data_IF_391411686346
#
_entry.id   IF_391411686346
#
_cell.length_a   1.000
_cell.length_b   1.000
_cell.length_c   1.000
_cell.angle_alpha   90.00
_cell.angle_beta   90.00
_cell.angle_gamma   90.00
#
_symmetry.space_group_name_H-M   'P 1'
#
loop_
_entity.id
_entity.type
_entity.pdbx_description
1 polymer ?
#
# COMPACT_ATOMS: atom_id res chain seq x y z
N UNK A 1 59.99 10.78 -22.18
CA UNK A 1 60.18 9.73 -20.54
C UNK A 1 60.65 11.12 -19.32
N UNK A 2 59.32 10.95 -18.31
CA UNK A 2 59.17 11.66 -17.51
C UNK A 2 60.16 12.69 -16.97
N UNK A 3 59.75 13.67 -16.05
CA UNK A 3 58.56 14.43 -15.21
C UNK A 3 59.17 13.41 -13.72
N UNK A 4 58.66 14.53 -12.40
CA UNK A 4 58.37 15.57 -12.10
C UNK A 4 58.82 16.02 -10.73
N UNK A 5 58.55 16.96 -10.27
CA UNK A 5 58.61 18.05 -8.95
C UNK A 5 57.84 17.68 -7.85
N UNK A 6 58.44 17.89 -6.68
CA UNK A 6 57.95 19.09 -5.80
C UNK A 6 58.19 18.80 -4.14
N UNK A 7 58.41 19.81 -3.84
CA UNK A 7 58.53 20.35 -2.09
C UNK A 7 57.40 21.18 -1.55
N UNK A 8 57.85 21.79 -0.36
CA UNK A 8 57.51 21.53 0.58
C UNK A 8 56.67 22.43 1.35
N UNK A 9 55.65 22.20 2.74
CA UNK A 9 55.15 22.78 3.80
C UNK A 9 55.72 23.95 4.29
N UNK A 10 54.51 24.69 4.82
CA UNK A 10 55.21 25.63 6.05
C UNK A 10 54.13 26.69 6.48
N UNK A 11 53.76 26.51 7.86
CA UNK A 11 52.75 26.68 9.14
C UNK A 11 52.91 28.37 9.82
N UNK A 12 52.34 29.03 10.02
CA UNK A 12 52.09 30.31 10.67
C UNK A 12 51.01 30.42 11.11
N UNK A 13 51.02 30.52 12.52
CA UNK A 13 49.51 31.65 12.78
C UNK A 13 49.60 32.15 13.82
N UNK A 14 49.66 33.63 14.65
CA UNK A 14 50.09 34.29 15.51
C UNK A 14 49.03 35.04 15.92
N UNK A 15 48.01 35.62 17.20
CA UNK A 15 48.01 36.88 18.12
C UNK A 15 46.39 36.61 17.51
N UNK A 16 45.52 37.07 18.72
CA UNK A 16 44.26 37.83 19.60
C UNK A 16 44.31 39.29 18.99
N UNK A 17 42.92 39.71 19.04
CA UNK A 17 42.58 41.09 19.50
C UNK A 17 40.65 40.43 20.25
N UNK A 18 40.63 41.10 21.40
CA UNK A 18 39.52 41.27 21.99
C UNK A 18 38.68 42.58 22.43
N UNK A 19 37.52 42.84 22.55
CA UNK A 19 36.81 43.88 23.48
C UNK A 19 35.42 43.43 23.49
N UNK A 20 34.53 43.95 24.31
CA UNK A 20 34.20 44.38 26.19
C UNK A 20 32.95 43.53 26.13
N UNK A 21 32.79 43.33 27.39
CA UNK A 21 31.69 43.17 28.11
C UNK A 21 30.37 43.92 28.33
N UNK A 22 29.16 44.09 27.96
CA UNK A 22 27.75 44.84 28.56
C UNK A 22 26.68 44.18 29.26
N UNK A 23 26.92 43.96 30.50
CA UNK A 23 25.78 44.25 31.72
C UNK A 23 24.50 43.16 31.05
N UNK A 24 24.54 42.21 32.75
CA UNK A 24 23.51 41.99 33.06
C UNK A 24 22.02 42.20 33.29
N UNK A 25 21.06 42.49 32.86
CA UNK A 25 19.85 42.55 33.59
C UNK A 25 18.74 41.72 33.13
N UNK A 26 18.54 41.27 34.64
CA UNK A 26 17.63 40.22 34.84
C UNK A 26 16.45 39.48 34.00
N UNK A 27 17.12 38.09 33.89
CA UNK A 27 16.66 37.21 33.33
C UNK A 27 15.35 35.82 34.74
N UNK A 28 14.66 36.17 34.48
CA UNK A 28 12.99 35.88 35.32
C UNK A 28 13.38 34.44 34.82
N UNK A 29 14.66 33.55 35.65
CA UNK A 29 14.58 32.19 35.57
C UNK A 29 12.96 31.13 35.56
N UNK A 30 12.78 31.26 34.32
CA UNK A 30 12.19 30.47 33.72
C UNK A 30 12.10 28.77 33.88
N UNK A 31 11.53 27.79 34.96
CA UNK A 31 12.03 26.58 35.09
C UNK A 31 11.83 25.94 33.41
N UNK A 32 12.88 24.89 33.68
CA UNK A 32 13.14 23.85 31.90
C UNK A 32 11.88 23.45 31.77
N UNK A 33 10.79 22.95 32.93
CA UNK A 33 9.69 22.08 32.70
C UNK A 33 8.82 23.01 31.91
N UNK A 34 8.59 24.13 32.73
CA UNK A 34 7.47 25.16 32.20
C UNK A 34 7.26 25.37 30.81
N UNK A 35 8.70 25.72 30.02
CA UNK A 35 9.17 25.88 28.70
C UNK A 35 8.48 24.34 27.82
N UNK A 36 8.90 23.22 28.41
CA UNK A 36 8.51 22.39 27.49
C UNK A 36 7.41 21.84 27.38
N UNK A 37 6.55 22.33 28.71
CA UNK A 37 4.85 22.11 28.91
C UNK A 37 4.25 22.76 28.12
N UNK A 38 4.83 24.40 27.95
CA UNK A 38 3.99 25.25 27.05
C UNK A 38 4.24 25.12 25.58
N UNK A 39 5.50 24.48 25.37
CA UNK A 39 5.59 24.11 23.73
C UNK A 39 4.90 23.16 23.71
N UNK A 40 4.79 21.71 24.41
CA UNK A 40 3.49 20.95 24.11
C UNK A 40 2.09 21.10 23.48
N UNK A 41 1.53 22.56 24.79
CA UNK A 41 0.74 23.37 24.49
C UNK A 41 0.50 23.87 23.45
N UNK A 42 1.23 24.39 22.93
CA UNK A 42 1.25 24.99 21.38
C UNK A 42 1.21 24.02 20.75
N UNK A 43 2.04 23.49 20.35
CA UNK A 43 1.90 22.33 19.36
C UNK A 43 0.49 21.23 19.11
N UNK A 44 0.06 20.92 20.39
CA UNK A 44 -1.06 20.46 20.49
C UNK A 44 -2.49 21.53 19.70
N UNK A 45 -2.58 22.71 20.10
CA UNK A 45 -3.19 23.95 19.97
C UNK A 45 -3.23 24.07 18.33
N UNK A 46 -2.01 23.93 17.88
CA UNK A 46 -1.82 24.26 16.52
C UNK A 46 -1.95 23.20 16.25
N UNK A 47 -1.59 21.55 16.04
CA UNK A 47 -2.91 20.69 15.82
C UNK A 47 -4.03 20.85 15.56
N UNK A 48 -5.20 21.04 16.29
CA UNK A 48 -6.38 21.14 16.66
C UNK A 48 -6.74 22.52 15.70
N UNK A 49 -5.92 23.28 15.69
CA UNK A 49 -6.15 24.35 14.91
C UNK A 49 -6.00 24.06 13.17
N UNK A 50 -5.13 22.95 12.66
CA UNK A 50 -5.00 22.76 11.63
C UNK A 50 -6.20 21.87 11.26
N UNK A 51 -6.60 20.83 12.51
CA UNK A 51 -7.72 19.60 12.20
C UNK A 51 -9.16 20.53 11.79
N UNK A 52 -9.34 21.77 12.71
CA UNK A 52 -10.27 22.36 12.18
C UNK A 52 -10.61 23.03 10.98
N UNK A 53 -9.08 23.97 10.63
CA UNK A 53 -9.09 24.28 9.32
C UNK A 53 -9.54 23.40 8.71
N UNK A 54 -8.69 22.41 8.26
CA UNK A 54 -9.31 20.77 7.53
C UNK A 54 -10.81 20.61 7.75
N UNK A 55 -11.02 20.73 8.56
CA UNK A 55 -12.96 20.06 8.69
C UNK A 55 -13.34 21.44 8.05
N UNK A 56 -13.08 22.75 8.24
CA UNK A 56 -13.91 24.04 7.79
C UNK A 56 -13.53 24.20 5.91
N UNK A 57 -12.52 23.34 5.59
CA UNK A 57 -12.11 23.75 4.10
C UNK A 57 -13.18 22.74 3.27
N UNK A 58 -12.79 21.79 4.32
CA UNK A 58 -13.88 20.21 3.76
C UNK A 58 -15.50 20.78 3.81
N UNK A 59 -16.23 21.25 3.93
CA UNK A 59 -17.47 21.90 4.44
C UNK A 59 -18.00 22.97 3.40
N UNK A 60 -16.88 24.20 3.48
CA UNK A 60 -17.02 24.66 2.47
C UNK A 60 -16.74 24.36 1.14
N UNK A 61 -15.74 23.14 0.78
CA UNK A 61 -16.15 22.09 -0.44
C UNK A 61 -17.63 21.85 -0.93
N UNK A 62 -17.94 21.80 0.20
CA UNK A 62 -19.39 20.94 0.22
C UNK A 62 -20.17 22.01 -0.15
N UNK A 63 -20.33 22.84 0.42
CA UNK A 63 -21.16 24.22 0.09
C UNK A 63 -20.96 24.72 -1.43
N UNK A 64 -19.30 24.67 -2.00
CA UNK A 64 -19.72 25.34 -3.13
C UNK A 64 -19.97 24.30 -4.80
N UNK A 65 -19.60 22.58 -4.15
CA UNK A 65 -20.74 21.72 -4.82
C UNK A 65 -22.01 21.57 -4.54
N UNK A 66 -22.37 21.92 -3.69
CA UNK A 66 -24.09 22.33 -3.36
C UNK A 66 -24.75 23.57 -4.33
N UNK A 67 -23.86 24.58 -4.44
CA UNK A 67 -24.09 26.28 -5.01
C UNK A 67 -23.44 25.81 -6.67
N UNK A 68 -22.61 25.22 -7.26
CA UNK A 68 -22.80 24.91 -8.56
C UNK A 68 -23.98 24.24 -8.66
N UNK A 69 -24.37 22.83 -8.42
CA UNK A 69 -25.40 22.08 -8.58
C UNK A 69 -26.57 22.94 -8.65
N UNK A 70 -26.77 24.09 -7.76
CA UNK A 70 -27.96 25.13 -8.18
C UNK A 70 -28.02 25.90 -9.22
N UNK A 71 -26.68 26.31 -9.19
CA UNK A 71 -26.25 27.40 -10.53
C UNK A 71 -26.50 26.88 -12.09
N UNK A 72 -26.12 25.48 -11.91
CA UNK A 72 -26.30 24.61 -13.07
C UNK A 72 -27.54 24.06 -13.15
N UNK A 73 -28.56 24.71 -12.16
CA UNK A 73 -30.14 24.23 -12.20
C UNK A 73 -30.84 25.25 -12.91
N UNK A 74 -30.77 26.82 -12.86
CA UNK A 74 -31.27 27.78 -12.94
C UNK A 74 -30.92 28.46 -14.55
N UNK A 75 -29.79 28.10 -15.25
CA UNK A 75 -29.26 28.31 -16.72
C UNK A 75 -29.09 27.52 -17.59
N UNK A 76 -30.68 26.77 -17.86
CA UNK A 76 -30.89 25.98 -18.94
C UNK A 76 -32.49 26.54 -19.56
N UNK A 77 -32.79 27.76 -19.97
CA UNK A 77 -34.27 27.82 -20.59
C UNK A 77 -34.25 28.39 -21.90
N UNK A 78 -34.45 27.00 -22.83
CA UNK A 78 -34.83 27.57 -23.95
C UNK A 78 -34.87 25.66 -24.65
N UNK A 79 -36.24 25.13 -24.77
CA UNK A 79 -36.74 24.63 -25.68
C UNK A 79 -35.75 23.39 -26.73
N UNK A 80 -35.80 22.28 -26.85
CA UNK A 80 -35.99 21.26 -27.58
C UNK A 80 -35.64 19.97 -26.98
N UNK A 81 -37.14 19.20 -27.59
CA UNK A 81 -37.44 18.06 -26.86
C UNK A 81 -36.20 16.80 -26.93
N UNK A 82 -35.13 16.45 -25.96
CA UNK A 82 -34.51 15.48 -25.58
C UNK A 82 -34.89 14.66 -24.85
N UNK A 83 -35.00 12.87 -24.54
CA UNK A 83 -35.70 12.23 -23.39
C UNK A 83 -34.22 12.41 -22.49
N UNK A 84 -34.37 13.20 -21.29
CA UNK A 84 -33.51 13.67 -20.20
C UNK A 84 -33.08 12.00 -19.44
N UNK A 85 -32.73 11.17 -19.62
CA UNK A 85 -31.92 10.33 -19.14
C UNK A 85 -31.85 10.66 -17.33
N UNK A 86 -32.35 10.83 -16.51
CA UNK A 86 -32.39 10.84 -15.10
C UNK A 86 -30.78 9.92 -14.53
N UNK A 87 -30.07 11.37 -14.19
CA UNK A 87 -28.72 10.44 -14.27
C UNK A 87 -28.89 10.09 -12.43
N UNK A 88 -29.19 8.80 -12.29
CA UNK A 88 -29.52 8.47 -10.65
C UNK A 88 -28.34 8.51 -10.08
N UNK A 89 -28.26 8.95 -8.40
CA UNK A 89 -26.96 8.76 -7.57
C UNK A 89 -26.33 7.26 -7.61
N UNK A 90 -25.32 8.05 -8.27
CA UNK A 90 -23.80 6.59 -8.23
C UNK A 90 -23.83 5.84 -6.38
N UNK A 91 -24.64 4.90 -6.76
CA UNK A 91 -24.80 4.05 -5.27
C UNK A 91 -23.31 2.79 -5.51
N UNK A 92 -22.54 3.09 -4.36
CA UNK A 92 -21.12 2.20 -4.33
C UNK A 92 -21.97 0.95 -5.15
N UNK A 93 -21.64 0.15 -5.81
CA UNK A 93 -21.68 -1.05 -5.86
C UNK A 93 -20.57 -2.16 -6.41
N UNK A 94 -20.65 -3.33 -6.35
CA UNK A 94 -20.13 -4.12 -7.06
C UNK A 94 -19.91 -3.94 -8.57
N UNK A 95 -18.83 -4.25 -9.53
CA UNK A 95 -18.94 -4.35 -10.65
C UNK A 95 -20.35 -5.48 -11.76
N UNK A 96 -20.80 -5.05 -12.08
CA UNK A 96 -21.58 -6.24 -13.17
C UNK A 96 -20.68 -7.34 -13.91
N UNK A 97 -21.29 -8.60 -14.05
CA UNK A 97 -20.57 -9.35 -14.97
C UNK A 97 -20.40 -8.72 -16.55
N UNK A 98 -21.02 -7.71 -16.93
CA UNK A 98 -20.70 -6.95 -18.25
C UNK A 98 -19.91 -5.87 -18.31
N UNK A 99 -19.81 -5.17 -16.90
CA UNK A 99 -19.12 -4.38 -17.44
C UNK A 99 -17.20 -5.19 -16.78
N UNK A 100 -17.32 -5.98 -16.05
CA UNK A 100 -15.91 -7.16 -16.09
C UNK A 100 -15.63 -7.13 -17.19
N UNK A 101 -16.37 -7.94 -17.92
CA UNK A 101 -16.43 -8.50 -19.46
C UNK A 101 -15.65 -7.10 -20.35
N UNK A 102 -16.32 -6.31 -20.32
CA UNK A 102 -16.07 -5.11 -21.11
C UNK A 102 -14.96 -4.34 -20.64
N UNK A 103 -14.59 -4.60 -19.14
CA UNK A 103 -12.93 -4.06 -19.34
C UNK A 103 -12.16 -4.97 -19.22
N UNK A 104 -12.60 -6.39 -19.59
CA UNK A 104 -11.36 -7.17 -19.63
C UNK A 104 -11.11 -7.01 -21.38
N UNK A 105 -12.22 -7.36 -22.20
CA UNK A 105 -11.94 -6.53 -23.48
C UNK A 105 -10.93 -5.66 -23.89
N UNK A 106 -11.56 -4.60 -22.83
CA UNK A 106 -10.48 -3.32 -23.09
C UNK A 106 -9.11 -3.25 -23.31
N UNK A 107 -8.65 -3.67 -21.84
CA UNK A 107 -7.30 -4.51 -21.74
C UNK A 107 -6.57 -5.60 -22.72
N UNK A 108 -7.76 -6.42 -23.12
CA UNK A 108 -6.71 -7.47 -24.12
C UNK A 108 -6.49 -6.54 -25.48
N UNK A 109 -7.32 -5.38 -25.89
CA UNK A 109 -7.35 -4.80 -27.76
C UNK A 109 -6.23 -3.75 -27.21
N UNK A 110 -6.27 -3.01 -25.82
CA UNK A 110 -5.81 -1.78 -25.79
C UNK A 110 -4.27 -1.47 -25.12
N UNK A 111 -4.13 -2.47 -24.46
CA UNK A 111 -3.09 -2.68 -23.44
C UNK A 111 -1.93 -3.24 -23.47
N UNK A 112 -0.74 -2.77 -23.48
CA UNK A 112 0.44 -3.69 -23.28
C UNK A 112 0.89 -5.01 -22.01
N UNK A 113 0.55 -5.94 -22.17
CA UNK A 113 0.61 -7.32 -21.23
C UNK A 113 2.01 -7.88 -21.12
N UNK A 114 2.29 -8.00 -19.66
CA UNK A 114 3.42 -8.51 -19.09
C UNK A 114 3.69 -9.76 -18.85
N UNK A 115 4.37 -10.91 -19.16
CA UNK A 115 4.06 -11.90 -18.56
C UNK A 115 5.27 -12.74 -18.48
N UNK A 116 6.78 -12.08 -18.69
CA UNK A 116 7.69 -12.55 -18.79
C UNK A 116 8.41 -12.32 -17.42
N UNK A 117 9.99 -13.23 -17.37
CA UNK A 117 10.46 -13.44 -15.79
C UNK A 117 10.78 -11.74 -15.38
N UNK A 118 11.39 -11.12 -15.78
CA UNK A 118 11.48 -10.27 -15.14
C UNK A 118 11.10 -8.80 -15.96
N UNK A 119 10.37 -7.69 -15.29
CA UNK A 119 10.25 -6.23 -16.57
C UNK A 119 10.02 -4.97 -15.31
N UNK A 120 10.68 -4.23 -15.88
CA UNK A 120 10.08 -2.60 -15.68
C UNK A 120 9.21 -1.86 -16.34
N UNK A 121 8.82 -1.59 -15.94
CA UNK A 121 7.80 -0.12 -16.21
C UNK A 121 8.14 1.46 -15.62
N UNK A 122 8.43 2.31 -16.77
CA UNK A 122 8.97 3.27 -16.71
C UNK A 122 8.35 4.77 -16.94
N UNK A 123 8.55 5.48 -16.44
CA UNK A 123 7.79 6.71 -16.78
C UNK A 123 9.07 7.07 -17.77
N UNK A 124 8.94 7.52 -18.92
CA UNK A 124 10.28 8.03 -19.64
C UNK A 124 10.49 9.64 -19.26
N UNK A 125 9.24 9.96 -19.28
CA UNK A 125 9.29 11.80 -19.02
C UNK A 125 9.79 12.19 -17.46
N UNK A 126 9.64 11.31 -16.43
CA UNK A 126 10.27 11.38 -15.23
C UNK A 126 11.37 10.57 -14.89
N UNK A 127 11.94 10.05 -15.66
CA UNK A 127 13.16 9.13 -15.71
C UNK A 127 13.15 7.95 -14.61
N UNK A 128 11.40 7.57 -13.93
CA UNK A 128 11.05 7.44 -12.84
C UNK A 128 10.94 5.66 -13.17
N UNK A 129 10.73 4.29 -11.88
CA UNK A 129 10.60 3.44 -12.70
C UNK A 129 8.85 3.49 -11.74
N UNK A 130 8.14 2.87 -12.44
CA UNK A 130 6.87 3.29 -11.49
C UNK A 130 6.72 1.60 -10.96
N UNK A 131 6.86 0.68 -12.07
CA UNK A 131 6.88 -0.81 -11.41
C UNK A 131 7.84 -1.82 -11.34
N UNK A 132 8.26 -2.39 -10.89
CA UNK A 132 9.49 -3.83 -11.59
C UNK A 132 8.58 -4.85 -10.72
N UNK A 133 8.63 -5.91 -11.61
CA UNK A 133 8.09 -7.63 -11.88
C UNK A 133 9.10 -8.47 -11.77
N UNK A 134 8.81 -9.91 -11.05
CA UNK A 134 9.21 -10.75 -11.04
C UNK A 134 8.66 -11.65 -10.75
N UNK A 135 8.58 -12.81 -12.23
CA UNK A 135 8.03 -14.23 -11.96
C UNK A 135 8.80 -15.10 -11.62
N UNK A 136 8.87 -15.91 -10.50
CA UNK A 136 9.47 -16.78 -9.81
C UNK A 136 8.60 -18.05 -10.22
N UNK A 137 9.45 -18.95 -11.54
CA UNK A 137 8.74 -20.58 -11.45
C UNK A 137 8.87 -21.55 -11.03
N UNK A 138 7.66 -21.80 -10.15
CA UNK A 138 7.41 -22.99 -8.39
C UNK A 138 8.21 -23.92 -8.87
N UNK A 139 8.53 -24.83 -10.34
CA UNK A 139 10.02 -25.76 -10.51
C UNK A 139 11.34 -25.31 -10.08
N UNK A 140 11.31 -24.10 -9.99
CA UNK A 140 13.02 -23.65 -9.76
C UNK A 140 13.23 -23.08 -8.65
N UNK A 141 12.47 -22.81 -7.48
CA UNK A 141 12.43 -22.24 -6.38
C UNK A 141 13.64 -23.55 -5.84
N UNK A 142 14.02 -22.33 -5.03
CA UNK A 142 15.28 -22.96 -3.64
C UNK A 142 14.47 -23.69 -2.57
N UNK A 143 14.53 -25.09 -2.17
CA UNK A 143 13.61 -25.34 -1.11
C UNK A 143 13.31 -24.77 0.40
N UNK A 144 14.14 -23.55 0.61
CA UNK A 144 13.71 -23.17 1.94
C UNK A 144 13.24 -22.10 1.39
N UNK A 145 12.87 -21.63 0.13
CA UNK A 145 12.23 -20.44 -0.31
C UNK A 145 10.86 -21.26 -0.75
N UNK A 146 10.60 -21.92 -1.21
CA UNK A 146 9.45 -22.86 -1.51
C UNK A 146 8.98 -23.10 0.12
N UNK A 147 9.66 -23.71 0.81
CA UNK A 147 9.29 -23.83 2.26
C UNK A 147 8.38 -22.67 3.21
N UNK A 148 9.55 -21.54 2.87
CA UNK A 148 8.90 -20.25 3.26
C UNK A 148 7.52 -19.84 2.84
N UNK A 149 7.36 -19.90 1.51
CA UNK A 149 6.36 -19.90 0.56
C UNK A 149 4.62 -20.80 1.17
N UNK A 150 5.37 -22.02 1.26
CA UNK A 150 4.22 -23.17 1.54
C UNK A 150 3.87 -22.74 2.91
N UNK A 151 4.86 -22.36 3.94
CA UNK A 151 4.36 -21.70 5.23
C UNK A 151 3.35 -20.45 5.34
N UNK A 152 3.78 -19.74 4.16
CA UNK A 152 2.87 -18.42 4.26
C UNK A 152 1.30 -18.74 3.78
N UNK A 153 1.01 -19.58 3.05
CA UNK A 153 0.25 -19.77 1.90
C UNK A 153 -0.34 -20.73 3.58
N UNK A 154 -0.19 -21.51 3.93
CA UNK A 154 -0.80 -22.31 5.46
C UNK A 154 -0.75 -20.98 6.58
N UNK A 155 -0.16 -19.99 6.94
CA UNK A 155 -0.29 -19.79 7.69
C UNK A 155 -1.64 -18.20 7.56
N UNK A 156 -1.81 -17.97 6.22
CA UNK A 156 -2.78 -16.96 5.89
C UNK A 156 -4.01 -17.80 5.74
N UNK A 157 -4.12 -19.04 5.55
CA UNK A 157 -5.37 -19.69 5.61
C UNK A 157 -5.95 -20.36 6.67
N UNK A 158 -5.22 -20.74 7.81
CA UNK A 158 -5.47 -20.65 8.93
C UNK A 158 -5.77 -19.53 9.78
N UNK A 159 -5.39 -18.65 9.17
CA UNK A 159 -6.17 -17.19 9.73
C UNK A 159 -7.51 -16.77 9.25
N UNK A 160 -8.27 -17.68 8.39
CA UNK A 160 -9.75 -17.84 8.12
C UNK A 160 -10.53 -18.11 9.15
N UNK A 161 -9.89 -19.12 10.13
CA UNK A 161 -10.71 -19.57 11.01
C UNK A 161 -11.17 -18.20 11.88
N UNK A 162 -10.38 -17.59 12.28
CA UNK A 162 -10.44 -16.60 13.08
C UNK A 162 -10.71 -15.02 12.40
N UNK A 163 -11.31 -15.60 11.47
CA UNK A 163 -11.86 -13.75 10.82
C UNK A 163 -13.18 -13.93 10.70
N UNK A 164 -13.72 -12.95 10.93
CA UNK A 164 -16.02 -12.99 10.74
C UNK A 164 -15.53 -12.88 9.08
N UNK A 165 -16.56 -14.18 9.04
CA UNK A 165 -17.40 -14.17 7.88
C UNK A 165 -18.15 -13.67 7.24
N UNK A 166 -18.14 -12.20 6.75
CA UNK A 166 -19.35 -11.68 6.88
C UNK A 166 -19.98 -12.20 5.50
N UNK A 167 -21.02 -12.69 6.40
CA UNK A 167 -22.74 -13.49 5.07
C UNK A 167 -23.19 -12.19 4.53
N UNK A 168 -22.70 -10.27 4.40
CA UNK A 168 -23.18 -9.80 3.56
C UNK A 168 -22.09 -10.07 2.51
N UNK A 169 -22.45 -10.45 0.99
CA UNK A 169 -21.56 -10.54 0.07
C UNK A 169 -20.92 -8.91 -0.29
N UNK A 170 -20.27 -8.82 0.25
CA UNK A 170 -19.27 -7.25 -0.43
C UNK A 170 -18.09 -6.84 0.49
N UNK A 171 -17.94 -7.52 2.04
CA UNK A 171 -16.63 -6.80 3.21
C UNK A 171 -15.78 -7.69 3.66
N UNK A 172 -15.43 -8.56 2.78
CA UNK A 172 -13.48 -9.04 3.24
C UNK A 172 -13.26 -9.26 1.49
N UNK A 173 -13.28 -8.44 0.79
CA UNK A 173 -12.76 -9.10 -0.57
C UNK A 173 -11.50 -9.86 -0.76
N UNK A 174 -10.73 -10.40 0.42
CA UNK A 174 -9.35 -11.53 0.30
C UNK A 174 -9.26 -11.61 2.01
N UNK A 175 -8.91 -12.09 2.46
CA UNK A 175 -8.44 -12.74 3.92
C UNK A 175 -7.28 -11.61 4.22
N UNK A 176 -6.61 -11.43 3.42
CA UNK A 176 -5.15 -10.06 3.38
C UNK A 176 -5.76 -8.89 3.65
N UNK A 177 -7.04 -8.29 3.83
CA UNK A 177 -7.79 -7.07 4.21
C UNK A 177 -8.10 -7.24 5.90
N UNK A 178 -8.17 -8.38 5.99
CA UNK A 178 -8.21 -8.73 7.70
C UNK A 178 -7.09 -8.72 8.47
N UNK A 179 -5.75 -8.75 7.94
CA UNK A 179 -4.73 -9.03 8.49
C UNK A 179 -3.69 -7.53 8.33
N UNK A 180 -2.78 -7.50 9.29
CA UNK A 180 -2.53 -6.28 9.36
C UNK A 180 -0.94 -6.12 10.02
N UNK A 181 -0.12 -5.05 10.10
CA UNK A 181 1.05 -5.23 10.85
C UNK A 181 1.09 -4.94 12.64
N UNK A 182 1.40 -5.62 13.07
CA UNK A 182 1.47 -5.12 14.87
C UNK A 182 2.50 -3.86 14.81
N UNK A 183 2.67 -2.86 15.79
CA UNK A 183 3.03 -2.29 16.10
C UNK A 183 4.54 -1.79 15.65
N UNK A 184 4.78 -3.04 16.08
CA UNK A 184 6.29 -2.88 15.75
C UNK A 184 6.76 -3.32 14.86
N UNK A 185 5.77 -3.65 13.74
CA UNK A 185 6.37 -3.95 12.06
C UNK A 185 6.99 -5.39 12.30
N UNK A 186 6.95 -5.97 13.21
CA UNK A 186 7.87 -7.54 12.48
C UNK A 186 6.59 -8.95 12.50
N UNK A 187 5.56 -8.39 13.24
CA UNK A 187 4.50 -9.80 13.54
C UNK A 187 3.46 -9.28 12.48
N UNK A 188 2.48 -10.39 12.02
CA UNK A 188 0.93 -10.01 11.40
C UNK A 188 -0.17 -10.09 12.78
N UNK A 189 -1.07 -8.88 12.47
CA UNK A 189 -2.26 -9.31 13.72
C UNK A 189 -3.48 -9.89 12.75
N UNK A 190 -4.45 -10.16 13.07
CA UNK A 190 -5.84 -9.93 12.60
C UNK A 190 -6.44 -8.85 13.28
N UNK A 191 -6.74 -7.67 12.27
CA UNK A 191 -7.31 -6.28 12.83
C UNK A 191 -8.18 -7.06 13.83
N UNK A 192 -8.46 -5.79 14.61
CA UNK A 192 -9.71 -6.56 15.32
C UNK A 192 -11.13 -5.87 15.05
N UNK A 193 -11.64 -5.49 14.52
CA UNK A 193 -12.86 -5.10 13.19
C UNK A 193 -13.08 -6.55 12.76
N UNK A 194 -11.98 -7.54 12.36
CA UNK A 194 -12.37 -8.74 11.33
C UNK A 194 -12.00 -10.05 12.59
N UNK A 195 -11.96 -9.91 13.97
CA UNK A 195 -11.68 -10.80 14.69
C UNK A 195 -13.25 -11.38 14.48
N UNK A 196 -12.65 -12.60 14.84
CA UNK A 196 -14.28 -13.60 14.89
C UNK A 196 -13.77 -14.25 16.85
N UNK A 197 -14.26 -13.29 17.38
CA UNK A 197 -13.76 -14.00 18.99
C UNK A 197 -14.67 -14.73 19.73
N UNK A 198 -15.40 -15.72 19.41
CA UNK A 198 -16.10 -16.49 19.47
C UNK A 198 -15.40 -17.98 18.60
N UNK A 199 -14.97 -17.72 18.04
CA UNK A 199 -13.81 -18.54 17.38
C UNK A 199 -12.65 -18.58 17.95
N UNK A 200 -12.32 -17.55 18.17
CA UNK A 200 -11.16 -17.61 19.24
C UNK A 200 -10.85 -18.19 20.60
N UNK A 201 -12.19 -17.67 21.35
CA UNK A 201 -12.80 -18.01 22.53
C UNK A 201 -12.58 -19.66 22.59
N UNK A 202 -13.17 -20.42 21.85
CA UNK A 202 -13.56 -21.82 21.16
C UNK A 202 -11.92 -22.36 21.39
N UNK A 203 -11.03 -21.68 20.74
CA UNK A 203 -9.64 -22.18 20.02
C UNK A 203 -9.01 -21.53 20.84
N UNK A 204 -8.58 -20.92 21.38
CA UNK A 204 -7.50 -20.45 21.96
C UNK A 204 -6.31 -20.88 22.27
N UNK A 205 -5.93 -21.80 22.34
CA UNK A 205 -4.77 -23.04 21.96
C UNK A 205 -4.35 -22.63 20.64
N UNK A 206 -5.14 -22.91 19.19
CA UNK A 206 -4.89 -22.74 18.38
C UNK A 206 -4.73 -21.55 18.01
N UNK A 207 -5.19 -20.30 18.03
CA UNK A 207 -5.44 -19.28 17.94
C UNK A 207 -3.63 -18.46 18.40
N UNK A 208 -3.49 -18.65 19.44
CA UNK A 208 -1.99 -18.39 20.15
C UNK A 208 -1.48 -18.91 19.42
N UNK A 209 -1.11 -20.27 18.84
CA UNK A 209 -0.28 -21.13 18.01
C UNK A 209 -0.07 -20.25 16.82
N UNK A 210 -1.11 -19.79 16.18
CA UNK A 210 -0.81 -19.09 15.19
C UNK A 210 -0.67 -17.85 14.85
N UNK A 211 -1.13 -16.77 16.26
CA UNK A 211 -0.08 -15.72 16.62
C UNK A 211 1.56 -15.47 17.06
N UNK A 212 2.15 -16.80 17.18
CA UNK A 212 3.20 -16.98 17.60
C UNK A 212 3.93 -17.69 16.09
N UNK A 213 3.47 -18.19 15.00
CA UNK A 213 3.82 -18.14 13.80
C UNK A 213 3.45 -17.14 13.06
N UNK A 214 2.97 -16.06 13.43
CA UNK A 214 3.18 -14.51 12.89
C UNK A 214 4.27 -14.00 12.50
N UNK A 215 5.23 -13.92 13.28
CA UNK A 215 6.42 -13.78 13.24
C UNK A 215 6.86 -13.84 11.80
N UNK A 216 7.18 -15.25 12.24
CA UNK A 216 8.10 -16.05 10.90
C UNK A 216 7.22 -15.81 9.89
N UNK A 217 5.67 -15.49 9.19
CA UNK A 217 4.97 -15.14 8.31
C UNK A 217 5.63 -13.54 8.07
N UNK A 218 5.71 -12.25 8.99
CA UNK A 218 5.97 -11.38 8.67
C UNK A 218 7.59 -11.28 8.78
N UNK A 219 8.16 -11.97 8.35
CA UNK A 219 10.07 -12.11 8.87
C UNK A 219 10.13 -12.84 7.26
N UNK A 220 9.14 -13.61 6.60
CA UNK A 220 9.16 -14.16 5.32
C UNK A 220 8.94 -13.28 3.98
N UNK A 221 7.70 -12.53 4.51
CA UNK A 221 7.44 -11.08 3.64
C UNK A 221 8.34 -10.13 3.68
N UNK A 222 9.16 -9.43 5.06
CA UNK A 222 10.41 -8.32 4.48
C UNK A 222 11.48 -9.19 3.98
N UNK A 223 11.81 -10.38 4.34
CA UNK A 223 13.04 -10.75 3.60
C UNK A 223 12.94 -11.31 2.06
N UNK A 224 11.45 -11.89 1.54
CA UNK A 224 11.27 -11.58 0.39
C UNK A 224 11.00 -10.06 -0.84
N UNK A 225 10.93 -8.87 -0.01
CA UNK A 225 10.24 -7.91 -0.41
C UNK A 225 12.37 -7.40 -0.18
N UNK A 226 12.93 -7.79 0.95
CA UNK A 226 14.66 -7.31 0.92
C UNK A 226 15.11 -7.98 -0.22
N UNK A 227 15.16 -9.36 -0.46
CA UNK A 227 15.84 -9.61 -1.77
C UNK A 227 15.43 -8.90 -2.86
N UNK A 228 14.30 -8.63 -3.05
CA UNK A 228 13.61 -8.24 -4.74
C UNK A 228 14.08 -6.94 -4.51
N UNK A 229 13.70 -6.79 -3.86
CA UNK A 229 14.14 -4.50 -3.81
C UNK A 229 14.51 -4.18 -2.41
N UNK A 230 15.83 -4.41 -2.38
CA UNK A 230 16.46 -3.84 -0.75
C UNK A 230 16.05 -2.51 -0.14
N UNK A 231 16.67 -1.47 -1.01
CA UNK A 231 16.48 0.38 -0.54
C UNK A 231 14.85 0.43 -0.68
N UNK A 232 14.03 -0.53 -1.33
CA UNK A 232 12.97 0.00 -1.26
C UNK A 232 12.11 -0.35 -0.27
N UNK A 233 12.31 -1.99 0.15
CA UNK A 233 11.60 -2.55 1.79
C UNK A 233 12.30 -1.97 2.89
N UNK A 234 13.62 -1.31 2.95
CA UNK A 234 14.16 -0.57 3.96
C UNK A 234 13.21 0.89 4.48
N UNK A 235 13.28 1.36 3.20
CA UNK A 235 12.45 2.56 2.62
C UNK A 235 11.26 2.62 3.73
N UNK A 236 10.42 2.00 3.31
CA UNK A 236 9.39 1.38 2.97
C UNK A 236 8.99 0.97 4.62
N UNK A 237 9.99 -0.15 5.11
CA UNK A 237 9.54 -0.39 6.25
C UNK A 237 9.96 0.79 7.64
N UNK A 238 10.93 1.68 7.16
CA UNK A 238 11.30 2.81 8.03
C UNK A 238 9.93 3.52 8.43
N UNK A 239 9.37 3.64 7.04
CA UNK A 239 8.01 4.68 6.96
C UNK A 239 7.01 4.17 7.71
N UNK A 240 6.74 2.78 7.75
CA UNK A 240 5.37 1.72 8.61
C UNK A 240 5.88 2.00 9.85
N UNK A 241 7.46 1.76 10.55
CA UNK A 241 7.56 2.07 11.67
C UNK A 241 6.94 3.79 12.23
N UNK A 242 7.82 4.92 11.79
CA UNK A 242 6.84 6.48 12.24
C UNK A 242 5.81 6.28 12.10
N UNK A 243 5.23 5.54 11.50
CA UNK A 243 3.27 5.90 11.11
C UNK A 243 3.25 5.27 12.66
N UNK A 244 3.30 3.62 12.45
CA UNK A 244 3.03 2.71 13.77
C UNK A 244 3.61 3.60 15.08
N UNK A 245 4.69 4.27 15.48
CA UNK A 245 4.23 5.21 16.63
C UNK A 245 3.33 5.89 16.64
N UNK A 246 2.84 6.57 15.86
CA UNK A 246 1.39 7.20 15.51
C UNK A 246 0.38 6.88 15.59
N UNK A 247 0.29 5.20 15.73
CA UNK A 247 -0.94 4.86 16.13
C UNK A 247 -1.57 3.98 14.63
N UNK A 248 -0.65 4.56 13.72
CA UNK A 248 -1.40 3.79 12.64
C UNK A 248 -0.85 3.07 12.10
N UNK A 249 -1.97 1.50 11.57
CA UNK A 249 -1.19 0.46 11.42
C UNK A 249 -1.70 -0.23 10.06
N UNK A 250 -0.82 -0.64 9.21
CA UNK A 250 -1.28 -0.87 7.79
C UNK A 250 -1.58 -2.66 7.59
N UNK A 251 -2.73 -2.80 7.09
CA UNK A 251 -3.20 -4.09 6.22
C UNK A 251 -2.39 -4.91 5.42
N UNK A 252 -2.64 -6.23 4.96
CA UNK A 252 -1.91 -6.32 3.93
C UNK A 252 -2.66 -6.50 2.30
N UNK A 253 -4.07 -5.85 2.60
CA UNK A 253 -5.03 -5.63 1.28
C UNK A 253 -4.27 -5.33 0.37
N UNK A 254 -4.48 -6.86 -0.73
CA UNK A 254 -3.90 -6.25 -2.16
C UNK A 254 -5.38 -5.74 -2.66
N UNK A 255 -4.98 -4.72 -3.86
CA UNK A 255 -5.98 -4.12 -4.42
C UNK A 255 -6.76 -4.85 -5.73
N UNK A 256 -7.59 -5.39 -5.01
CA UNK A 256 -8.39 -6.21 -6.00
C UNK A 256 -9.45 -6.23 -5.95
N UNK A 257 -9.96 -4.99 -5.41
CA UNK A 257 -11.68 -4.27 -5.88
C UNK A 257 -12.20 -3.20 -5.67
N UNK A 258 -11.22 -2.68 -5.54
CA UNK A 258 -10.80 -0.61 -5.74
C UNK A 258 -9.85 -0.52 -6.78
N UNK A 259 -10.14 0.40 -7.87
CA UNK A 259 -8.87 1.61 -8.52
C UNK A 259 -8.61 2.58 -7.22
N UNK A 260 -7.39 2.39 -7.09
CA UNK A 260 -7.02 3.41 -6.30
C UNK A 260 -7.55 4.57 -6.00
N UNK A 261 -7.99 5.17 -5.17
CA UNK A 261 -8.61 6.38 -4.80
C UNK A 261 -7.62 7.41 -5.17
N UNK A 262 -7.81 8.26 -5.74
CA UNK A 262 -7.55 9.30 -5.79
C UNK A 262 -7.41 10.55 -4.59
N UNK A 263 -5.97 10.04 -3.69
CA UNK A 263 -5.24 10.57 -2.71
C UNK A 263 -4.85 11.71 -3.88
N UNK A 264 -4.78 12.83 -3.72
CA UNK A 264 -4.53 14.47 -4.16
C UNK A 264 -3.19 14.23 -2.98
N UNK A 265 -2.17 14.13 -2.88
CA UNK A 265 -0.86 14.10 -2.25
C UNK A 265 -0.67 15.54 -3.12
N UNK A 266 -0.56 16.73 -1.85
CA UNK A 266 -0.36 17.63 -2.90
C UNK A 266 0.89 18.22 -3.27
N UNK A 267 0.91 18.31 -4.71
CA UNK A 267 2.52 18.53 -5.13
C UNK A 267 3.54 19.00 -4.49
N UNK A 268 3.42 19.65 -3.29
CA UNK A 268 4.26 20.34 -2.75
C UNK A 268 5.44 19.86 -1.71
N UNK A 269 4.61 18.39 -1.71
CA UNK A 269 5.70 17.64 -0.70
C UNK A 269 6.67 16.96 -1.25
N UNK A 270 8.30 17.25 -1.10
CA UNK A 270 9.38 16.66 -2.07
C UNK A 270 9.40 15.34 -1.29
N UNK A 271 8.61 14.99 -0.62
CA UNK A 271 8.16 13.29 -0.26
C UNK A 271 8.48 12.53 -1.67
N UNK A 272 9.64 11.77 -1.59
CA UNK A 272 9.12 10.96 -2.28
C UNK A 272 8.92 9.52 -1.83
N UNK A 273 7.01 9.15 -1.81
CA UNK A 273 6.27 8.38 -1.06
C UNK A 273 7.18 6.86 -1.03
N UNK A 274 6.87 6.15 -0.16
CA UNK A 274 7.52 4.60 0.10
C UNK A 274 7.04 3.74 -0.84
N UNK A 275 7.72 2.94 -1.41
CA UNK A 275 7.11 1.48 -2.79
C UNK A 275 6.52 0.87 -2.10
N UNK A 276 5.10 0.42 -2.27
CA UNK A 276 4.55 -1.07 -2.34
C UNK A 276 5.01 -1.84 -2.46
N UNK A 277 4.94 -3.52 -2.23
CA UNK A 277 5.24 -4.57 -2.51
C UNK A 277 4.23 -5.68 -2.42
N UNK A 278 3.99 -6.21 -3.65
CA UNK A 278 2.82 -6.70 -3.57
C UNK A 278 3.43 -8.53 -3.94
N UNK A 279 2.39 -9.62 -3.57
CA UNK A 279 3.09 -10.80 -3.67
C UNK A 279 2.08 -11.50 -4.67
N UNK A 280 1.69 -12.41 -4.98
CA UNK A 280 0.70 -13.75 -5.45
C UNK A 280 1.18 -14.57 -6.11
N UNK A 281 0.57 -15.62 -5.32
CA UNK A 281 0.76 -17.28 -4.94
C UNK A 281 -0.71 -17.50 -5.57
N UNK A 282 -0.66 -18.77 -6.48
CA UNK A 282 -1.20 -19.72 -6.90
C UNK A 282 -1.71 -20.47 -5.78
N UNK A 283 -3.40 -20.91 -5.52
CA UNK A 283 -3.32 -21.63 -3.77
C UNK A 283 -4.19 -22.26 -4.45
N UNK A 284 -4.63 -23.14 -3.69
CA UNK A 284 -5.85 -23.48 -3.76
C UNK A 284 -6.93 -23.40 -2.15
N UNK A 285 -8.54 -22.88 -2.39
CA UNK A 285 -9.12 -22.42 -1.92
C UNK A 285 -9.19 -23.08 -0.67
N UNK A 286 -9.77 -24.44 -0.72
CA UNK A 286 -9.84 -25.47 0.30
C UNK A 286 -9.02 -25.57 1.57
N UNK A 287 -7.40 -25.99 1.32
CA UNK A 287 -6.61 -26.04 1.67
C UNK A 287 -5.46 -24.89 2.14
N UNK A 288 -5.79 -23.65 1.32
CA UNK A 288 -4.60 -22.62 1.35
C UNK A 288 -2.95 -23.35 0.42
N UNK A 289 -2.97 -24.55 0.13
CA UNK A 289 -1.67 -25.02 -0.28
C UNK A 289 -1.38 -24.67 -1.37
N UNK A 290 -0.16 -24.14 -2.45
CA UNK A 290 0.66 -23.63 -3.79
C UNK A 290 -0.34 -24.49 -4.54
N UNK A 291 -1.28 -24.29 -5.51
CA UNK A 291 -1.37 -24.80 -6.28
C UNK A 291 -0.98 -25.10 -7.48
N UNK A 292 -0.36 -26.35 -8.45
CA UNK A 292 0.27 -27.07 -9.27
C UNK A 292 -0.77 -27.03 -10.59
N UNK A 293 -0.36 -26.22 -11.73
CA UNK A 293 -0.72 -26.59 -13.33
C UNK A 293 -0.92 -28.03 -13.38
N UNK A 294 0.22 -28.88 -13.10
CA UNK A 294 0.03 -30.61 -13.09
C UNK A 294 -0.63 -30.85 -12.36
N UNK A 295 -1.88 -30.34 -11.21
CA UNK A 295 -2.48 -31.01 -10.44
C UNK A 295 -3.93 -30.27 -10.94
N UNK A 296 -3.90 -29.74 -12.03
CA UNK A 296 -5.19 -29.09 -12.44
C UNK A 296 -5.72 -27.88 -12.07
N UNK A 297 -4.36 -27.17 -11.32
CA UNK A 297 -4.40 -25.13 -10.80
C UNK A 297 -5.02 -24.80 -12.26
N UNK A 298 -6.05 -23.91 -11.96
CA UNK A 298 -6.36 -22.56 -13.07
C UNK A 298 -6.99 -21.21 -12.54
N UNK A 299 -6.70 -20.24 -12.79
CA UNK A 299 -7.00 -19.26 -12.69
C UNK A 299 -6.82 -17.87 -14.32
N UNK A 300 -8.04 -17.97 -14.81
CA UNK A 300 -7.75 -17.12 -15.94
C UNK A 300 -8.03 -15.53 -15.15
N UNK A 301 -8.02 -14.84 -16.29
CA UNK A 301 -7.81 -13.40 -16.06
C UNK A 301 -7.15 -12.96 -15.10
N UNK A 302 -8.18 -11.82 -14.60
CA UNK A 302 -7.39 -11.05 -13.19
C UNK A 302 -6.07 -10.74 -13.41
N UNK A 303 -5.49 -9.62 -14.15
CA UNK A 303 -4.24 -9.17 -14.73
C UNK A 303 -4.23 -7.66 -13.42
N UNK A 304 -3.50 -7.64 -13.03
CA UNK A 304 -2.79 -6.17 -12.73
C UNK A 304 -3.11 -5.22 -13.77
N UNK A 305 -3.30 -3.80 -13.42
CA UNK A 305 -3.85 -3.16 -14.44
C UNK A 305 -2.88 -1.85 -13.93
N UNK A 306 -2.50 -0.79 -14.49
CA UNK A 306 -1.89 0.84 -14.92
C UNK A 306 -2.86 1.29 -15.85
N UNK A 307 -4.24 1.51 -15.64
CA UNK A 307 -5.01 1.94 -16.42
C UNK A 307 -4.78 3.31 -17.30
N UNK A 308 -4.40 4.15 -16.66
CA UNK A 308 -3.70 5.13 -17.62
C UNK A 308 -2.37 5.23 -18.19
N UNK A 309 -1.73 4.08 -18.06
CA UNK A 309 -0.71 3.67 -18.88
C UNK A 309 -0.56 2.51 -19.75
N UNK A 310 -1.87 1.78 -20.22
CA UNK A 310 -2.55 1.18 -20.80
C UNK A 310 -1.40 -0.23 -20.38
N UNK A 311 -0.46 -0.75 -19.36
CA UNK A 311 -0.37 -1.54 -19.00
C UNK A 311 -0.86 -2.74 -18.22
N UNK A 312 -0.08 -3.91 -18.39
CA UNK A 312 -1.39 -5.39 -17.46
C UNK A 312 -0.53 -6.09 -17.26
N UNK A 313 -0.36 -6.47 -16.54
CA UNK A 313 0.49 -7.87 -15.47
C UNK A 313 -0.51 -9.03 -15.66
N UNK A 314 -0.08 -9.83 -16.45
CA UNK A 314 -0.89 -11.18 -16.41
C UNK A 314 -0.07 -12.18 -15.25
N UNK A 315 -0.43 -12.52 -14.63
CA UNK A 315 -0.26 -13.98 -13.65
C UNK A 315 -0.02 -15.16 -14.36
N UNK A 316 0.69 -15.90 -14.98
CA UNK A 316 1.03 -17.04 -15.89
C UNK A 316 1.11 -18.34 -14.89
N UNK A 317 -0.11 -19.21 -15.10
CA UNK A 317 0.27 -20.51 -14.74
C UNK A 317 1.40 -20.88 -14.07
N UNK A 318 1.44 -21.81 -12.83
CA UNK A 318 2.59 -22.45 -12.37
C UNK A 318 3.79 -21.11 -11.94
N UNK A 319 3.08 -20.02 -12.09
CA UNK A 319 4.15 -19.05 -10.97
C UNK A 319 3.98 -18.01 -10.04
N UNK A 320 5.03 -17.40 -9.32
CA UNK A 320 4.75 -16.36 -8.62
C UNK A 320 4.86 -15.03 -8.63
N UNK A 321 4.26 -14.20 -8.60
CA UNK A 321 4.33 -13.16 -8.65
C UNK A 321 4.82 -12.19 -7.95
N UNK A 322 6.16 -11.42 -8.17
CA UNK A 322 6.61 -10.47 -7.28
C UNK A 322 6.53 -8.93 -7.82
N UNK A 323 6.23 -7.72 -7.00
CA UNK A 323 6.08 -6.88 -7.69
C UNK A 323 6.28 -5.38 -6.71
N UNK A 324 7.25 -4.39 -7.28
CA UNK A 324 7.35 -3.68 -6.50
C UNK A 324 6.76 -2.08 -7.09
N UNK A 325 5.90 -1.62 -6.94
CA UNK A 325 5.31 -0.05 -7.36
C UNK A 325 5.03 1.02 -6.36
N UNK A 326 4.88 2.26 -7.21
CA UNK A 326 4.32 3.55 -6.56
C UNK A 326 2.85 3.64 -6.43
N UNK A 327 2.76 3.15 -5.40
CA UNK A 327 0.99 2.92 -5.44
C UNK A 327 0.83 4.10 -5.14
N UNK A 328 1.29 5.28 -4.33
CA UNK A 328 0.47 6.29 -4.22
C UNK A 328 0.40 7.39 -5.79
N UNK A 329 1.54 7.27 -6.77
CA UNK A 329 1.49 7.88 -7.72
C UNK A 329 0.54 7.78 -8.85
N UNK A 330 0.24 6.55 -9.22
CA UNK A 330 -0.36 5.66 -10.03
C UNK A 330 -1.34 5.06 -9.63
N UNK A 331 -2.51 5.49 -10.31
CA UNK A 331 -3.68 4.86 -10.28
C UNK A 331 -3.53 2.95 -10.95
N UNK A 332 -4.02 2.19 -9.79
CA UNK A 332 -3.89 0.86 -10.50
C UNK A 332 -4.77 -0.17 -9.99
N UNK A 333 -5.14 -1.25 -9.94
CA UNK A 333 -6.16 -2.17 -9.54
C UNK A 333 -5.94 -3.10 -10.47
N UNK A 334 -6.84 -4.58 -9.76
CA UNK A 334 -7.22 -5.82 -10.77
C UNK A 334 -8.15 -5.88 -10.88
N UNK A 335 -8.27 -6.66 -12.44
CA UNK A 335 -9.24 -6.91 -12.87
C UNK A 335 -10.09 -8.51 -12.86
N UNK A 336 -10.74 -8.73 -12.83
CA UNK A 336 -12.33 -9.83 -12.21
C UNK A 336 -11.34 -10.74 -12.52
N UNK A 337 -11.11 -12.05 -12.18
CA UNK A 337 -10.58 -13.27 -12.49
C UNK A 337 -11.27 -14.32 -12.27
N UNK A 338 -11.29 -15.49 -13.48
CA UNK A 338 -12.32 -16.86 -13.72
C UNK A 338 -11.48 -17.91 -12.85
N UNK A 339 -11.85 -18.60 -11.71
CA UNK A 339 -11.26 -19.30 -10.87
C UNK A 339 -11.79 -20.59 -11.03
N UNK A 340 -11.62 -21.58 -11.41
CA UNK A 340 -12.20 -22.98 -11.57
C UNK A 340 -11.92 -23.92 -10.48
N UNK A 341 -13.02 -24.62 -10.23
CA UNK A 341 -12.72 -25.26 -8.63
C UNK A 341 -12.33 -24.92 -7.58
N UNK A 342 -11.31 -25.48 -6.89
CA UNK A 342 -10.61 -25.50 -5.85
C UNK A 342 -9.46 -23.95 -6.85
N UNK A 343 -9.31 -23.64 -7.30
CA UNK A 343 -8.06 -22.76 -7.37
C UNK A 343 -8.37 -21.45 -7.54
N UNK A 344 -7.58 -20.27 -6.83
CA UNK A 344 -7.65 -19.42 -6.56
C UNK A 344 -5.87 -19.00 -6.15
N UNK A 345 -5.91 -17.42 -6.25
CA UNK A 345 -4.26 -17.00 -5.68
C UNK A 345 -4.12 -16.53 -4.47
N UNK A 346 -3.40 -16.34 -3.67
CA UNK A 346 -3.17 -15.84 -2.24
C UNK A 346 -2.82 -14.32 -3.08
N UNK A 347 -3.03 -13.14 -2.39
CA UNK A 347 -2.92 -11.79 -2.97
C UNK A 347 -2.61 -11.02 -1.97
N UNK A 348 -1.06 -10.34 -1.14
CA UNK A 348 -0.96 -9.77 -0.56
C UNK A 348 -0.07 -8.75 -0.90
N UNK A 349 -0.24 -7.29 -0.28
CA UNK A 349 0.62 -5.75 -0.49
C UNK A 349 0.84 -5.58 0.91
N UNK A 350 2.16 -5.30 0.59
CA UNK A 350 2.84 -4.29 1.55
C UNK A 350 2.96 -2.47 1.68
N UNK A 351 1.51 -2.22 2.03
CA UNK A 351 1.73 -0.88 1.60
C UNK A 351 1.46 0.18 2.56
N UNK A 352 2.44 1.42 2.71
CA UNK A 352 2.56 2.70 3.93
C UNK A 352 1.13 2.77 3.69
N UNK A 353 0.36 3.10 5.43
CA UNK A 353 -0.18 3.90 5.25
C UNK A 353 -0.24 5.50 4.69
N UNK A 354 -1.24 6.80 4.80
CA UNK A 354 -1.12 7.84 4.21
C UNK A 354 -1.27 8.98 5.40
#
# INVERSE_FOLDING_TARGET
>A
MNQTDHNPSLSETESAVKPPDLVKQGEVKATPGENNEKRKRSATRHQALKRKNRKKNYENQLETIKKRSKEESSTSGSDQKNQTSTIAPLIPRAPTEEENANALNQVESRFCTCHRDFVQILDQRKSKIICAIQFLKLESLADKQRDDFDFLCAFFHRCKTFILSTASEGLCGDVTSAIGWCKDTIRLEILHSYRNEVAIEANQHLYTKLMEDSERAGSILWETFSTFANVAADNTRKHMKKLAESGLVSSLAFPSNSFYNDLHLDEDDDSNPPLSFAMVIPTLKSTGKIGLESEGHRVDNGQFVFPDLKQAIQFPPGTICLMVFRAQEYAHGTLHATEFEDSTRLKLCIQAPI
#
